data_IF_981223011057
#
_entry.id   IF_981223011057
#
_cell.length_a   1.000
_cell.length_b   1.000
_cell.length_c   1.000
_cell.angle_alpha   90.00
_cell.angle_beta   90.00
_cell.angle_gamma   90.00
#
_symmetry.space_group_name_H-M   'P 1'
#
loop_
_entity.id
_entity.type
_entity.pdbx_description
1 polymer ?
#
# COMPACT_ATOMS: atom_id res chain seq x y z
N UNK A 1 6.65 19.45 -0.08
CA UNK A 1 5.57 18.37 -0.73
C UNK A 1 5.84 17.23 -0.36
N UNK A 2 4.69 16.79 0.39
CA UNK A 2 4.01 15.06 0.47
C UNK A 2 4.45 14.16 -0.76
N UNK A 3 4.27 13.03 -0.38
CA UNK A 3 4.74 12.05 -1.33
C UNK A 3 3.27 11.22 -1.25
N UNK A 4 3.42 10.56 -2.34
CA UNK A 4 2.23 9.30 -2.20
C UNK A 4 3.34 8.08 -2.78
N UNK A 5 3.61 7.41 -1.81
CA UNK A 5 4.21 5.87 -1.85
C UNK A 5 3.30 4.75 -1.66
N UNK A 6 3.31 3.83 -3.33
CA UNK A 6 2.82 2.78 -3.07
C UNK A 6 3.76 1.71 -2.32
N UNK A 7 3.22 0.57 -1.29
CA UNK A 7 4.08 -0.05 -1.42
C UNK A 7 3.56 -1.66 -1.53
N UNK A 8 3.72 -2.40 -2.03
CA UNK A 8 2.90 -3.46 -2.62
C UNK A 8 4.01 -4.65 -2.83
N UNK A 9 3.28 -6.17 -2.09
CA UNK A 9 3.57 -7.12 -2.29
C UNK A 9 3.10 -7.79 -3.22
N UNK A 10 4.24 -8.31 -4.13
CA UNK A 10 4.04 -9.07 -5.53
C UNK A 10 4.76 -10.22 -5.72
N UNK A 11 3.89 -11.48 -6.57
CA UNK A 11 5.12 -12.26 -6.96
C UNK A 11 5.94 -12.13 -7.75
N UNK A 12 6.69 -13.22 -8.07
CA UNK A 12 7.99 -12.97 -9.24
C UNK A 12 7.05 -12.81 -10.63
N UNK A 13 5.78 -13.44 -10.98
CA UNK A 13 5.21 -12.75 -12.21
C UNK A 13 4.04 -11.97 -12.13
N UNK A 14 4.35 -10.96 -11.10
CA UNK A 14 3.63 -9.76 -10.81
C UNK A 14 1.93 -9.69 -10.26
N UNK A 15 1.91 -10.75 -9.71
CA UNK A 15 0.60 -10.92 -9.10
C UNK A 15 0.36 -10.97 -7.66
N UNK A 16 -0.88 -10.25 -7.26
CA UNK A 16 -0.47 -9.21 -6.10
C UNK A 16 -1.46 -10.60 -5.01
N UNK A 17 -2.18 -11.27 -5.71
CA UNK A 17 -3.09 -11.75 -5.05
C UNK A 17 -3.60 -13.18 -5.96
N UNK A 18 -3.82 -14.03 -5.21
CA UNK A 18 -4.27 -15.44 -6.64
C UNK A 18 -6.25 -15.00 -7.51
N UNK A 19 -6.61 -16.04 -7.54
CA UNK A 19 -7.44 -15.86 -8.83
C UNK A 19 -8.76 -15.31 -8.04
N UNK A 20 -8.85 -15.92 -6.50
CA UNK A 20 -10.39 -15.87 -5.68
C UNK A 20 -9.61 -14.55 -4.69
N UNK A 21 -8.33 -14.37 -4.37
CA UNK A 21 -7.92 -13.20 -3.74
C UNK A 21 -7.09 -13.36 -2.41
N UNK A 22 -6.16 -15.22 -3.08
CA UNK A 22 -5.90 -15.29 -1.81
C UNK A 22 -4.25 -14.94 -1.67
N UNK A 23 -3.51 -14.89 -0.84
CA UNK A 23 -2.58 -14.27 -0.47
C UNK A 23 -1.96 -14.90 0.84
N UNK A 24 -2.07 -15.85 0.91
CA UNK A 24 -1.10 -16.72 1.92
C UNK A 24 -0.29 -17.39 1.68
N UNK A 25 0.86 -16.96 0.54
CA UNK A 25 2.11 -17.08 0.00
C UNK A 25 2.91 -15.75 0.69
N UNK A 26 2.13 -15.03 1.21
CA UNK A 26 3.00 -13.53 1.79
C UNK A 26 3.21 -14.35 3.37
N UNK A 27 2.77 -15.10 4.01
CA UNK A 27 2.49 -15.55 5.16
C UNK A 27 3.80 -16.06 5.64
N UNK A 28 4.23 -17.50 4.17
CA UNK A 28 5.29 -18.32 4.59
C UNK A 28 6.48 -17.54 4.22
N UNK A 29 6.47 -16.47 3.94
CA UNK A 29 7.99 -15.62 3.73
C UNK A 29 8.32 -14.55 4.30
N UNK A 30 7.12 -14.27 5.56
CA UNK A 30 6.63 -12.84 6.47
C UNK A 30 8.77 -13.42 7.34
N UNK A 31 9.47 -12.13 7.31
CA UNK A 31 10.15 -11.82 8.50
C UNK A 31 10.31 -11.11 9.27
N UNK A 32 11.32 -10.64 10.11
CA UNK A 32 11.19 -9.58 10.95
C UNK A 32 11.91 -8.29 10.66
N UNK A 33 13.12 -8.78 9.50
CA UNK A 33 13.06 -7.49 8.22
C UNK A 33 12.08 -7.09 7.74
N UNK A 34 11.52 -7.58 6.99
CA UNK A 34 9.57 -7.29 6.65
C UNK A 34 8.69 -6.63 7.70
N UNK A 35 8.83 -7.03 8.98
CA UNK A 35 8.33 -6.15 9.82
C UNK A 35 9.56 -4.84 10.35
N UNK A 36 10.08 -4.94 10.46
CA UNK A 36 10.71 -3.84 10.44
C UNK A 36 10.40 -2.31 9.34
N UNK A 37 10.57 -3.23 8.15
CA UNK A 37 10.18 -2.32 6.75
C UNK A 37 8.73 -1.29 6.98
N UNK A 38 8.10 -2.58 6.89
CA UNK A 38 6.90 -1.96 7.27
C UNK A 38 6.54 -0.98 8.37
N UNK A 39 7.10 -0.99 9.57
CA UNK A 39 7.15 -0.22 10.48
C UNK A 39 7.75 1.29 10.63
N UNK A 40 9.09 0.92 9.49
CA UNK A 40 9.75 2.66 8.99
C UNK A 40 8.81 3.19 7.68
N UNK A 41 8.11 2.66 6.98
CA UNK A 41 7.55 3.01 5.96
C UNK A 41 5.91 3.80 7.17
N UNK A 42 5.41 2.84 8.12
CA UNK A 42 4.40 3.89 8.55
C UNK A 42 4.71 5.27 9.45
N UNK A 43 6.03 4.59 10.48
CA UNK A 43 6.70 6.15 10.74
C UNK A 43 6.84 7.05 10.16
N UNK A 44 7.37 6.88 8.73
CA UNK A 44 7.83 8.05 7.62
C UNK A 44 6.71 8.73 7.48
N UNK A 45 5.03 7.82 7.34
CA UNK A 45 4.24 8.79 7.28
C UNK A 45 2.55 9.23 7.73
N UNK A 46 1.84 9.65 7.66
CA UNK A 46 0.66 9.94 8.33
C UNK A 46 -0.58 9.51 7.71
N UNK A 47 -0.25 9.16 6.66
CA UNK A 47 -1.82 9.02 5.87
C UNK A 47 -2.12 8.02 4.96
N UNK A 48 -2.63 6.92 5.12
CA UNK A 48 -3.16 5.81 3.99
C UNK A 48 -4.32 6.40 3.50
N UNK A 49 -4.02 5.28 1.95
CA UNK A 49 -5.02 6.05 0.83
C UNK A 49 -5.06 4.09 0.97
N UNK A 50 -6.28 4.03 0.77
CA UNK A 50 -6.86 2.67 0.90
C UNK A 50 -7.98 2.31 -0.06
N UNK A 51 -8.08 1.16 -1.10
CA UNK A 51 -9.32 0.82 -2.00
C UNK A 51 -10.31 -0.21 -1.17
N UNK A 52 -11.20 0.13 -1.44
CA UNK A 52 -12.00 -1.27 -0.53
C UNK A 52 -12.07 -2.17 -0.35
N UNK A 53 -11.31 -3.07 -0.79
CA UNK A 53 -11.07 -4.48 -0.22
C UNK A 53 -9.86 -4.33 0.19
N UNK A 54 -8.94 -3.06 0.82
CA UNK A 54 -7.97 -3.38 1.18
C UNK A 54 -8.28 -2.33 3.01
N UNK A 55 -9.34 -1.48 2.32
CA UNK A 55 -9.57 -1.35 3.30
C UNK A 55 -10.50 -2.25 4.44
N UNK A 56 -11.45 -2.86 4.05
CA UNK A 56 -12.60 -3.90 4.82
C UNK A 56 -11.18 -4.93 5.41
N UNK A 57 -10.59 -5.06 4.84
CA UNK A 57 -9.46 -6.34 5.20
C UNK A 57 -8.51 -5.73 6.96
N UNK A 58 -8.39 -4.09 6.28
CA UNK A 58 -6.95 -3.68 7.24
C UNK A 58 -8.10 -3.39 9.08
N UNK A 59 -9.36 -2.64 8.26
CA UNK A 59 -10.88 -2.47 9.42
C UNK A 59 -10.75 -3.73 10.22
N UNK A 60 -11.41 -4.49 9.59
CA UNK A 60 -11.20 -5.91 10.19
C UNK A 60 -10.43 -6.53 11.10
N UNK A 61 -9.01 -5.94 11.22
CA UNK A 61 -8.12 -6.90 11.96
C UNK A 61 -7.71 -5.68 12.48
N UNK A 62 -7.16 -4.73 12.36
CA UNK A 62 -5.98 -3.31 13.11
C UNK A 62 -6.70 -2.77 14.44
N UNK A 63 -7.97 -2.64 14.30
CA UNK A 63 -8.00 -2.10 15.84
C UNK A 63 -8.64 -3.17 16.56
N UNK A 64 -8.50 -4.48 16.63
CA UNK A 64 -8.97 -5.52 17.60
C UNK A 64 -6.89 -5.54 17.85
N UNK A 65 -5.69 -5.45 17.26
CA UNK A 65 -4.52 -5.75 17.42
C UNK A 65 -4.25 -5.38 18.83
N UNK A 66 -4.63 -4.33 19.17
CA UNK A 66 -3.59 -3.47 20.65
C UNK A 66 -4.41 -4.10 21.58
N UNK A 67 -5.50 -4.50 21.79
CA UNK A 67 -6.64 -5.42 22.89
C UNK A 67 -6.31 -7.07 22.67
N UNK A 68 -5.50 -7.89 21.68
CA UNK A 68 -5.23 -8.98 21.45
C UNK A 68 -4.56 -9.65 22.17
N UNK A 69 -4.85 -10.91 22.99
CA UNK A 69 -3.55 -11.37 23.95
C UNK A 69 -2.46 -11.86 22.89
N UNK A 70 -2.71 -12.33 22.09
CA UNK A 70 -1.66 -13.06 21.51
C UNK A 70 -1.45 -12.66 20.53
N UNK A 71 -1.21 -10.78 20.11
CA UNK A 71 -0.32 -10.02 19.43
C UNK A 71 1.10 -9.87 20.38
N UNK A 72 1.98 -9.47 19.75
CA UNK A 72 3.32 -9.50 20.14
C UNK A 72 3.36 -7.85 20.46
N UNK A 73 4.12 -7.27 21.31
CA UNK A 73 4.48 -5.96 21.59
C UNK A 73 4.27 -5.44 20.33
N UNK A 74 5.61 -5.17 19.32
CA UNK A 74 5.75 -4.75 17.93
C UNK A 74 4.51 -4.80 17.33
N UNK A 75 3.44 -6.01 16.82
CA UNK A 75 2.41 -5.93 16.65
C UNK A 75 1.45 -5.02 17.16
N UNK A 76 1.08 -4.35 18.20
CA UNK A 76 0.49 -4.28 19.00
C UNK A 76 0.92 -2.34 18.89
N UNK A 77 1.88 -2.22 18.68
CA UNK A 77 2.63 -0.70 18.56
C UNK A 77 2.52 -0.52 17.03
N UNK A 78 2.99 -1.28 16.17
CA UNK A 78 2.71 -1.32 14.66
C UNK A 78 1.01 -0.66 14.80
N UNK A 79 -0.17 -1.62 15.34
CA UNK A 79 -1.23 -1.23 15.04
C UNK A 79 -1.60 0.29 15.51
N UNK A 80 -1.08 0.36 16.74
CA UNK A 80 -1.66 1.25 17.12
C UNK A 80 -1.00 2.75 16.39
N UNK A 81 -0.42 2.72 15.47
CA UNK A 81 0.48 3.64 14.50
C UNK A 81 -0.75 3.52 13.25
N UNK A 82 -0.88 2.81 12.71
CA UNK A 82 -2.08 2.31 11.67
C UNK A 82 -3.45 3.10 12.21
N UNK A 83 -3.77 3.15 13.40
CA UNK A 83 -5.01 3.39 14.19
C UNK A 83 -5.35 4.74 14.09
N UNK A 84 -3.94 5.55 14.47
CA UNK A 84 -4.01 6.76 14.69
C UNK A 84 -3.92 7.42 13.45
N UNK A 85 -3.44 7.23 12.15
CA UNK A 85 -2.66 7.39 11.08
C UNK A 85 -4.66 7.84 10.36
N UNK A 86 -4.16 9.31 9.58
CA UNK A 86 -5.44 9.42 8.54
C UNK A 86 -5.66 8.66 7.24
N UNK A 87 -6.93 8.21 7.15
CA UNK A 87 -7.39 7.21 6.23
C UNK A 87 -8.46 7.91 5.34
N UNK A 88 -7.84 7.72 3.86
CA UNK A 88 -8.61 8.08 2.19
C UNK A 88 -9.64 7.14 2.06
N UNK A 89 -10.30 6.77 1.99
CA UNK A 89 -10.97 5.17 0.84
C UNK A 89 -11.44 5.19 0.47
N UNK A 90 -11.03 5.32 -0.74
CA UNK A 90 -11.60 5.29 -1.94
C UNK A 90 -12.56 4.51 -2.68
N UNK A 91 -13.72 4.43 -2.91
CA UNK A 91 -14.99 3.68 -2.83
C UNK A 91 -15.75 4.29 -3.56
N UNK A 92 -16.48 3.60 -4.77
CA UNK A 92 -17.88 3.84 -5.22
C UNK A 92 -19.52 3.15 -4.29
N UNK A 93 -18.71 2.26 -4.34
CA UNK A 93 -19.97 1.08 -3.29
C UNK A 93 -19.83 1.50 -1.80
N UNK A 94 -19.22 1.61 -0.89
CA UNK A 94 -19.43 1.40 0.09
C UNK A 94 -19.81 2.88 0.52
N UNK A 95 -21.10 2.71 1.34
CA UNK A 95 -21.93 3.33 1.84
C UNK A 95 -20.97 4.65 2.85
N UNK A 96 -20.36 3.61 3.98
CA UNK A 96 -19.93 4.30 4.96
C UNK A 96 -18.41 3.55 5.58
N UNK A 97 -17.52 4.53 6.26
CA UNK A 97 -16.41 3.72 7.12
C UNK A 97 -16.40 4.01 8.71
N UNK A 98 -15.91 3.25 8.94
CA UNK A 98 -16.01 3.18 10.75
C UNK A 98 -14.57 3.29 11.51
N UNK A 99 -13.76 2.84 11.14
CA UNK A 99 -12.31 2.45 11.48
C UNK A 99 -11.96 4.40 11.89
N UNK A 100 -11.52 4.61 13.02
CA UNK A 100 -11.09 5.46 13.79
C UNK A 100 -10.26 6.86 12.31
N UNK A 101 -10.72 7.57 12.50
CA UNK A 101 -9.38 8.69 11.28
C UNK A 101 -10.04 8.33 9.79
N UNK A 102 -11.07 7.74 9.35
CA UNK A 102 -11.57 7.16 8.31
C UNK A 102 -12.09 8.28 7.17
N UNK A 103 -12.30 8.84 6.54
CA UNK A 103 -12.72 9.39 5.28
C UNK A 103 -12.96 8.63 4.10
N UNK A 104 -14.16 8.64 3.61
CA UNK A 104 -15.06 7.60 2.13
C UNK A 104 -14.66 9.07 0.87
N UNK A 105 -13.88 8.36 0.24
CA UNK A 105 -13.91 9.05 -1.22
C UNK A 105 -14.51 8.70 -2.13
N UNK A 106 -15.84 9.16 -2.93
CA UNK A 106 -16.10 8.58 -3.97
C UNK A 106 -15.54 8.23 -4.74
N UNK A 107 -14.37 9.30 -5.71
CA UNK A 107 -14.11 9.70 -6.12
C UNK A 107 -12.55 9.99 -6.47
N UNK A 108 -11.42 9.60 -7.71
CA UNK A 108 -10.29 10.16 -7.36
C UNK A 108 -10.33 11.18 -8.34
N UNK A 109 -10.04 12.73 -7.24
CA UNK A 109 -10.33 13.72 -8.37
C UNK A 109 -8.21 14.45 -8.62
N UNK A 110 -7.80 14.64 -9.05
CA UNK A 110 -6.45 14.32 -9.54
C UNK A 110 -6.11 16.20 -8.66
N UNK A 111 -6.86 16.99 -8.96
CA UNK A 111 -6.76 18.59 -8.20
C UNK A 111 -7.12 18.30 -6.42
N UNK A 112 -7.45 17.86 -5.94
CA UNK A 112 -7.67 17.21 -4.74
C UNK A 112 -6.73 16.57 -3.71
N UNK A 113 -6.40 15.29 -4.69
CA UNK A 113 -4.94 14.68 -4.34
C UNK A 113 -3.96 15.39 -4.50
N UNK A 114 -3.83 16.72 -6.13
CA UNK A 114 -2.76 17.38 -5.57
C UNK A 114 -2.56 18.51 -4.48
N UNK A 115 -3.67 18.84 -4.20
CA UNK A 115 -3.85 19.55 -2.81
C UNK A 115 -3.66 18.99 -1.80
N UNK A 116 -3.60 17.59 -1.16
CA UNK A 116 -3.22 17.54 -0.22
C UNK A 116 -1.95 17.03 -0.18
N UNK A 117 -1.27 16.65 -1.18
CA UNK A 117 -0.05 17.25 -1.50
C UNK A 117 0.72 17.86 -0.82
N UNK A 118 0.00 19.03 -1.16
CA UNK A 118 0.10 20.55 -0.67
C UNK A 118 0.36 21.06 1.10
N UNK A 119 -0.75 20.43 1.61
CA UNK A 119 -1.00 20.16 2.91
C UNK A 119 0.42 19.98 3.97
N UNK A 120 0.62 20.40 5.57
CA UNK A 120 1.71 20.27 6.14
C UNK A 120 1.05 18.84 6.63
N UNK A 121 2.02 18.01 6.84
CA UNK A 121 2.12 16.73 7.00
C UNK A 121 3.49 16.06 6.65
N UNK A 122 3.26 14.64 6.79
CA UNK A 122 4.41 13.33 6.33
C UNK A 122 4.16 12.71 5.34
N UNK A 123 4.59 12.12 4.35
CA UNK A 123 4.21 11.00 3.07
C UNK A 123 2.74 10.18 3.35
N UNK A 124 2.05 9.66 2.21
CA UNK A 124 0.99 9.24 2.22
C UNK A 124 1.26 7.91 1.68
N UNK A 125 0.65 6.41 2.02
CA UNK A 125 1.30 5.19 1.74
C UNK A 125 0.07 4.65 1.19
N UNK A 126 -0.03 3.61 -0.18
CA UNK A 126 -0.66 2.78 -0.61
C UNK A 126 -0.37 1.77 -0.23
N UNK A 127 -1.40 0.78 0.46
CA UNK A 127 -1.07 -0.58 0.49
C UNK A 127 -1.79 -1.18 -0.40
N UNK A 128 -2.57 -0.91 -1.47
CA UNK A 128 -3.62 -1.25 -1.99
C UNK A 128 -5.03 -0.61 -1.78
N UNK A 129 -6.08 -0.82 -2.64
CA UNK A 129 -5.99 -2.45 -3.97
C UNK A 129 -5.33 -1.90 -4.94
N UNK A 130 -4.97 -2.99 -5.66
CA UNK A 130 -4.64 -2.68 -7.05
C UNK A 130 -4.84 -1.60 -7.76
N UNK A 131 -6.25 -1.69 -7.88
CA UNK A 131 -7.46 -0.40 -8.74
C UNK A 131 -7.11 0.79 -8.33
N UNK A 132 -6.76 1.10 -7.17
CA UNK A 132 -6.53 2.13 -6.69
C UNK A 132 -4.86 3.07 -7.17
N UNK A 133 -4.06 1.81 -7.20
CA UNK A 133 -2.94 1.95 -7.49
C UNK A 133 -2.75 2.53 -8.59
N UNK A 134 -3.57 1.53 -9.74
CA UNK A 134 -3.54 1.79 -11.26
C UNK A 134 -4.34 2.97 -11.51
N UNK A 135 -5.22 3.41 -11.00
CA UNK A 135 -6.12 4.82 -10.87
C UNK A 135 -4.71 5.93 -10.74
N UNK A 136 -4.30 5.83 -9.95
CA UNK A 136 -3.67 6.87 -9.77
C UNK A 136 -2.09 7.05 -10.62
N UNK A 137 -1.39 5.53 -11.01
CA UNK A 137 -0.58 5.64 -11.98
C UNK A 137 -1.02 6.08 -13.16
N UNK A 138 -2.36 6.12 -13.63
CA UNK A 138 -2.64 6.65 -14.74
C UNK A 138 -2.95 7.81 -15.21
N UNK A 139 -2.91 8.70 -14.01
CA UNK A 139 -2.76 9.75 -13.14
C UNK A 139 -1.91 10.58 -12.93
N UNK A 140 -0.51 10.27 -13.22
CA UNK A 140 0.64 10.07 -12.90
C UNK A 140 0.63 10.76 -11.43
N UNK A 141 0.11 10.52 -10.50
CA UNK A 141 -0.06 11.02 -8.90
C UNK A 141 0.87 10.61 -7.92
N UNK A 142 1.30 9.42 -8.08
CA UNK A 142 2.53 8.21 -7.69
C UNK A 142 3.55 9.05 -7.77
N UNK A 143 4.58 9.09 -6.42
CA UNK A 143 5.57 9.69 -6.18
C UNK A 143 6.61 8.71 -6.10
N UNK A 144 6.53 7.88 -5.96
CA UNK A 144 6.90 6.39 -5.75
C UNK A 144 6.40 5.51 -5.31
N UNK A 145 7.09 3.97 -5.89
CA UNK A 145 6.79 2.70 -6.10
C UNK A 145 7.99 2.01 -6.02
N UNK A 146 7.46 1.33 -3.83
CA UNK A 146 7.84 0.47 -3.86
C UNK A 146 7.23 -1.14 -4.10
N UNK A 147 7.77 -2.18 -4.33
CA UNK A 147 7.93 -3.09 -4.80
C UNK A 147 8.26 -4.07 -4.22
N UNK A 148 7.86 -4.94 -3.60
CA UNK A 148 7.90 -6.24 -2.31
C UNK A 148 8.14 -7.48 -3.44
N UNK A 149 8.68 -7.56 -3.96
CA UNK A 149 9.00 -8.91 -4.89
C UNK A 149 9.60 -10.14 -4.16
N UNK A 150 8.31 -11.29 -4.44
CA UNK A 150 8.12 -12.31 -3.33
C UNK A 150 8.73 -13.65 -4.21
N UNK A 151 9.46 -14.36 -3.77
CA UNK A 151 10.17 -15.60 -4.64
C UNK A 151 9.37 -16.50 -4.95
N UNK A 152 7.86 -16.13 -5.40
CA UNK A 152 6.79 -17.09 -5.87
C UNK A 152 6.19 -16.85 -6.93
N UNK A 153 6.10 -17.82 -7.86
CA UNK A 153 5.13 -17.92 -9.09
C UNK A 153 3.99 -18.38 -8.89
N UNK A 154 3.10 -17.79 -9.01
CA UNK A 154 1.71 -18.00 -9.00
C UNK A 154 0.92 -18.48 -10.57
N UNK A 155 1.54 -18.03 -11.15
CA UNK A 155 1.04 -18.46 -12.85
C UNK A 155 -0.40 -17.68 -12.96
N UNK A 156 -1.15 -17.86 -12.21
CA UNK A 156 -1.87 -16.81 -12.48
C UNK A 156 -2.93 -16.03 -11.80
N UNK A 157 -3.62 -14.89 -11.56
CA UNK A 157 -4.35 -14.44 -10.20
C UNK A 157 -4.71 -13.04 -11.05
N UNK A 158 -4.39 -11.90 -9.84
CA UNK A 158 -5.12 -10.90 -10.01
C UNK A 158 -3.07 -9.64 -10.41
N UNK A 159 -3.26 -9.12 -11.11
CA UNK A 159 -2.36 -8.58 -11.92
C UNK A 159 -1.86 -6.85 -10.73
N UNK A 160 -0.78 -6.61 -10.20
CA UNK A 160 -0.87 -5.22 -10.20
C UNK A 160 -1.26 -4.36 -11.06
N UNK A 161 -0.03 -4.57 -11.97
CA UNK A 161 -0.28 -3.93 -13.31
C UNK A 161 -1.08 -4.29 -14.56
N UNK A 162 -2.59 -3.65 -15.00
CA UNK A 162 -2.72 -4.09 -15.70
C UNK A 162 -4.40 -2.79 -16.42
N UNK A 163 -4.57 -2.56 -17.35
CA UNK A 163 -5.17 -1.13 -17.60
C UNK A 163 -4.43 -0.18 -17.77
N UNK A 164 -2.86 -0.23 -18.02
CA UNK A 164 -2.14 1.25 -17.74
C UNK A 164 -2.19 1.72 -19.19
N UNK A 165 -3.04 2.93 -19.46
CA UNK A 165 -3.02 3.34 -20.66
C UNK A 165 -1.77 4.19 -21.36
N UNK A 166 -0.75 4.34 -20.63
CA UNK A 166 0.37 5.11 -20.95
C UNK A 166 1.82 4.19 -20.43
N UNK A 167 2.72 4.03 -21.24
CA UNK A 167 3.74 3.25 -20.93
C UNK A 167 4.15 4.61 -20.01
N UNK A 168 4.50 4.01 -18.38
CA UNK A 168 5.20 4.66 -17.68
C UNK A 168 6.56 4.68 -16.96
N UNK A 169 7.32 5.38 -17.66
CA UNK A 169 9.24 5.14 -17.14
C UNK A 169 9.53 5.73 -15.53
N UNK A 170 9.79 4.21 -15.39
CA UNK A 170 10.59 4.36 -13.76
C UNK A 170 12.25 4.49 -13.44
N UNK A 171 12.59 5.33 -12.89
CA UNK A 171 14.43 5.51 -12.44
C UNK A 171 14.00 4.48 -10.79
N UNK A 172 14.75 3.54 -11.17
CA UNK A 172 15.07 2.47 -9.76
C UNK A 172 16.07 3.45 -8.86
N UNK A 173 15.91 3.96 -7.91
CA UNK A 173 16.06 4.40 -6.57
C UNK A 173 16.96 3.85 -5.69
N UNK A 174 16.13 2.94 -5.30
CA UNK A 174 17.14 1.91 -4.20
C UNK A 174 16.29 0.71 -4.57
N UNK A 175 17.29 -0.82 -3.95
CA UNK A 175 16.71 -1.90 -3.84
C UNK A 175 17.18 -2.22 -2.50
N UNK A 176 16.31 -3.42 -2.21
CA UNK A 176 17.00 -3.95 -0.32
C UNK A 176 16.43 -5.42 -0.71
N UNK A 177 17.88 -5.93 -0.12
CA UNK A 177 17.45 -7.55 -0.34
C UNK A 177 16.88 -8.04 0.75
N UNK A 178 15.85 -8.91 1.62
CA UNK A 178 15.60 -9.29 2.75
C UNK A 178 16.35 -10.90 2.97
N UNK A 179 16.37 -11.45 3.94
CA UNK A 179 17.02 -12.52 4.56
C UNK A 179 15.87 -13.60 4.21
N UNK A 180 14.94 -13.50 3.86
CA UNK A 180 13.72 -14.35 3.47
C UNK A 180 13.51 -14.29 1.30
N UNK A 181 14.22 -13.76 0.96
CA UNK A 181 14.52 -13.77 -0.50
C UNK A 181 13.42 -12.35 -0.58
N UNK A 182 13.22 -12.00 -0.25
CA UNK A 182 11.87 -10.91 -0.74
C UNK A 182 13.21 -9.27 -1.22
N UNK A 183 12.52 -8.96 -2.30
CA UNK A 183 13.26 -7.90 -2.85
C UNK A 183 12.89 -6.67 -3.39
N UNK A 184 12.82 -5.66 -2.46
CA UNK A 184 12.28 -4.64 -2.43
C UNK A 184 12.72 -3.80 -3.53
N UNK A 185 12.07 -3.22 -4.31
CA UNK A 185 12.49 -2.08 -5.78
C UNK A 185 11.94 -1.16 -5.18
N UNK A 186 12.49 -0.11 -5.02
CA UNK A 186 12.25 1.32 -4.67
C UNK A 186 12.19 2.32 -5.92
N UNK A 187 11.20 2.36 -6.99
CA UNK A 187 11.06 3.19 -7.95
C UNK A 187 10.36 4.36 -7.76
N UNK A 188 11.19 6.25 -8.91
CA UNK A 188 10.31 7.10 -8.83
C UNK A 188 10.12 7.31 -10.59
N UNK A 189 8.76 7.59 -10.78
CA UNK A 189 8.59 8.01 -12.36
C UNK A 189 9.52 8.91 -12.61
N UNK A 190 9.74 8.97 -13.72
CA UNK A 190 10.52 9.80 -14.48
C UNK A 190 9.78 11.14 -15.03
N UNK A 191 10.17 12.10 -14.89
CA UNK A 191 9.19 13.36 -15.31
C UNK A 191 9.18 13.88 -16.51
N UNK A 192 8.27 13.42 -17.34
CA UNK A 192 8.28 14.23 -18.74
C UNK A 192 8.72 15.68 -18.82
N UNK A 193 9.99 15.84 -18.95
CA UNK A 193 10.40 17.54 -19.45
C UNK A 193 9.31 17.78 -20.29
#
# INVERSE_FOLDING_TARGET
MRKIITTTWVTLDGFIAGPNGEMDWIGEIYDEAMGTYENDLVSSADTLLLGRVTYQSFAGSWPHVPDSPNASEDEKAYARKLNAMRKLVFSRTLERVEWNNSRLVKEVVPEEIEQLKHEPGRDMVIYGSASLVRTLTNLGLIDEYQILVHPVILGSGKPLFQDIKDQVKLKLVNTKMHPSGVVVLSYQPERKE
#
